data_IF_896291049758
#
_entry.id   IF_896291049758
#
_cell.length_a   1.000
_cell.length_b   1.000
_cell.length_c   1.000
_cell.angle_alpha   90.00
_cell.angle_beta   90.00
_cell.angle_gamma   90.00
#
_symmetry.space_group_name_H-M   'P 1'
#
loop_
_entity.id
_entity.type
_entity.pdbx_description
1 polymer ?
#
# COMPACT_ATOMS: atom_id res chain seq x y z
N UNK A 1 7.90 14.35 1.10
CA UNK A 1 8.49 15.73 0.30
C UNK A 1 9.76 15.57 1.94
N UNK A 2 10.49 16.11 2.00
CA UNK A 2 11.66 16.21 2.92
C UNK A 2 11.63 16.89 4.26
N UNK A 3 10.31 18.05 4.10
CA UNK A 3 10.01 18.67 5.21
C UNK A 3 9.01 17.74 6.26
N UNK A 4 8.16 16.92 5.46
CA UNK A 4 7.97 16.01 6.53
C UNK A 4 8.88 15.27 7.42
N UNK A 5 9.78 14.91 6.35
CA UNK A 5 10.85 13.76 6.95
C UNK A 5 11.68 14.22 8.60
N UNK A 6 12.32 15.08 8.15
CA UNK A 6 12.94 15.95 9.18
C UNK A 6 11.74 15.97 10.42
N UNK A 7 10.83 16.45 10.42
CA UNK A 7 9.25 16.33 11.02
C UNK A 7 9.57 15.35 12.12
N UNK A 8 9.10 14.05 11.45
CA UNK A 8 8.90 12.93 11.47
C UNK A 8 10.38 12.35 11.76
N UNK A 9 11.31 12.44 11.87
CA UNK A 9 12.96 12.04 11.96
C UNK A 9 13.57 12.60 13.72
N UNK A 10 13.18 14.16 13.59
CA UNK A 10 13.23 14.85 14.88
C UNK A 10 12.47 14.00 16.06
N UNK A 11 11.12 14.38 15.68
CA UNK A 11 10.07 13.87 16.87
C UNK A 11 10.22 12.59 17.04
N UNK A 12 10.92 11.61 16.34
CA UNK A 12 11.18 10.17 17.32
C UNK A 12 12.02 10.10 18.03
N UNK A 13 13.04 10.94 17.65
CA UNK A 13 14.30 10.67 18.15
C UNK A 13 14.11 12.24 19.97
N UNK A 14 12.52 12.44 20.25
CA UNK A 14 12.67 13.71 20.97
C UNK A 14 13.27 15.04 20.90
N UNK A 15 13.91 15.17 19.74
CA UNK A 15 14.53 16.61 19.33
C UNK A 15 13.50 17.26 19.09
N UNK A 16 13.63 18.71 20.27
CA UNK A 16 13.74 20.09 19.81
C UNK A 16 13.66 20.74 18.45
N UNK A 17 12.70 21.35 18.03
CA UNK A 17 13.37 22.32 17.16
C UNK A 17 14.36 23.61 17.20
N UNK A 18 14.40 23.67 18.80
CA UNK A 18 15.12 24.29 18.81
C UNK A 18 16.67 23.73 19.17
N UNK A 19 16.60 22.84 19.72
CA UNK A 19 18.33 21.63 19.89
C UNK A 19 18.41 21.22 18.64
N UNK A 20 17.90 20.91 17.60
CA UNK A 20 18.02 21.06 16.10
C UNK A 20 18.93 22.18 15.38
N UNK A 21 18.15 23.16 16.08
CA UNK A 21 18.97 24.59 15.45
C UNK A 21 20.61 24.66 15.79
N UNK A 22 20.57 24.39 16.90
CA UNK A 22 21.74 24.58 17.67
C UNK A 22 22.48 23.56 17.47
N UNK A 23 22.26 22.59 16.92
CA UNK A 23 23.19 21.26 16.41
C UNK A 23 23.80 21.80 15.23
N UNK A 24 22.60 22.19 14.34
CA UNK A 24 22.99 22.65 13.23
C UNK A 24 23.73 24.43 13.20
N UNK A 25 23.93 25.22 13.52
CA UNK A 25 23.98 26.04 14.01
C UNK A 25 23.17 27.20 13.12
N UNK A 26 21.60 27.19 13.04
CA UNK A 26 20.81 27.58 12.75
C UNK A 26 19.56 27.97 13.65
N UNK A 27 18.52 29.06 13.71
CA UNK A 27 17.69 29.84 14.23
C UNK A 27 16.72 28.44 14.35
N UNK A 28 16.16 28.49 15.41
CA UNK A 28 14.56 27.69 15.28
C UNK A 28 13.43 27.94 14.52
N UNK A 29 13.89 29.17 14.02
CA UNK A 29 12.33 29.80 13.08
C UNK A 29 13.10 28.75 11.58
N UNK A 30 13.96 28.56 11.02
CA UNK A 30 14.99 28.04 10.16
C UNK A 30 14.45 26.35 9.85
N UNK A 31 14.93 26.13 10.86
CA UNK A 31 14.05 24.46 11.45
C UNK A 31 12.43 24.47 11.10
N UNK A 32 11.93 25.39 11.66
CA UNK A 32 10.67 25.38 11.70
C UNK A 32 9.95 25.91 10.16
N UNK A 33 10.28 26.22 9.36
CA UNK A 33 10.19 27.04 7.78
C UNK A 33 10.52 25.58 7.01
N UNK A 34 11.48 24.85 7.47
CA UNK A 34 11.99 23.23 6.76
C UNK A 34 10.69 22.54 7.08
N UNK A 35 10.25 21.90 8.12
CA UNK A 35 9.54 21.47 8.35
C UNK A 35 7.83 21.64 8.01
N UNK A 36 8.01 22.98 7.48
CA UNK A 36 6.34 23.49 6.94
C UNK A 36 6.32 23.14 5.55
N UNK A 37 7.63 23.28 4.85
CA UNK A 37 7.76 23.20 3.61
C UNK A 37 7.88 24.85 2.65
N UNK A 38 7.95 25.53 3.73
CA UNK A 38 8.46 27.33 3.08
C UNK A 38 9.37 27.52 2.95
N UNK A 39 10.60 26.61 2.69
CA UNK A 39 11.75 26.60 2.56
C UNK A 39 12.53 24.94 2.83
N UNK A 40 13.38 24.88 1.68
CA UNK A 40 13.68 23.54 1.53
C UNK A 40 15.57 23.58 2.44
N UNK A 41 16.29 23.16 2.86
CA UNK A 41 17.57 23.29 3.27
C UNK A 41 18.47 23.04 2.21
N UNK A 42 19.42 23.42 2.32
CA UNK A 42 20.94 23.54 0.63
C UNK A 42 21.55 22.10 1.57
N UNK A 43 22.24 22.05 0.14
CA UNK A 43 22.99 20.75 0.23
C UNK A 43 23.77 20.13 1.39
N UNK A 44 24.61 21.32 1.61
CA UNK A 44 25.73 21.21 3.00
C UNK A 44 24.58 21.08 4.36
N UNK A 45 23.85 21.88 4.23
CA UNK A 45 22.52 21.87 5.38
C UNK A 45 22.09 20.12 5.74
N UNK A 46 21.99 19.15 4.22
CA UNK A 46 21.12 18.10 4.69
C UNK A 46 22.54 17.49 5.01
N UNK A 47 23.30 17.62 4.59
CA UNK A 47 24.24 16.49 5.20
C UNK A 47 24.28 16.46 6.62
N UNK A 48 24.23 18.05 7.44
CA UNK A 48 24.50 18.33 8.90
C UNK A 48 22.66 17.36 9.47
N UNK A 49 21.98 17.76 8.53
CA UNK A 49 21.05 17.19 9.20
C UNK A 49 20.71 16.02 9.31
N UNK A 50 21.72 14.85 8.07
CA UNK A 50 21.52 13.57 8.22
C UNK A 50 22.25 13.23 9.19
N UNK A 51 23.58 13.74 9.38
CA UNK A 51 24.37 13.31 10.70
C UNK A 51 23.74 14.01 12.46
N UNK A 52 23.12 15.02 12.31
CA UNK A 52 22.50 15.43 13.47
C UNK A 52 21.00 14.40 14.07
N UNK A 53 20.43 13.84 12.90
CA UNK A 53 19.39 13.08 13.01
C UNK A 53 19.53 11.49 12.60
N UNK A 54 21.21 11.25 12.95
CA UNK A 54 21.74 9.61 12.23
C UNK A 54 20.95 8.74 11.63
N UNK A 55 20.85 9.60 10.55
CA UNK A 55 20.33 9.19 9.36
C UNK A 55 21.15 9.25 7.76
N UNK A 56 20.94 8.87 6.77
CA UNK A 56 21.42 8.84 5.44
C UNK A 56 20.45 9.82 4.93
N UNK A 57 21.33 10.94 4.16
CA UNK A 57 20.79 11.65 3.06
C UNK A 57 19.56 11.52 1.86
N UNK A 58 19.67 9.97 1.80
CA UNK A 58 18.37 9.13 0.76
C UNK A 58 17.54 9.11 2.08
N UNK A 59 17.62 8.98 3.07
CA UNK A 59 16.36 8.53 4.11
C UNK A 59 16.04 9.85 4.29
N UNK A 60 16.85 11.07 4.71
CA UNK A 60 16.04 12.62 4.94
C UNK A 60 15.47 12.65 4.01
N UNK A 61 16.19 13.14 2.71
CA UNK A 61 15.21 13.50 1.85
C UNK A 61 14.18 12.62 0.90
N UNK A 62 13.82 11.12 1.42
CA UNK A 62 12.35 10.50 0.65
C UNK A 62 13.57 9.57 -0.26
N UNK A 63 14.18 9.62 -0.73
CA UNK A 63 15.45 9.35 -1.84
C UNK A 63 15.55 7.66 -1.37
N UNK A 64 15.26 7.43 0.05
CA UNK A 64 15.62 5.88 0.36
C UNK A 64 13.97 5.67 0.86
N UNK A 65 12.82 5.82 -0.12
CA UNK A 65 11.78 4.95 0.45
C UNK A 65 12.06 3.87 0.75
N UNK A 66 11.45 3.25 2.13
CA UNK A 66 11.67 1.76 2.60
C UNK A 66 11.27 1.24 1.24
N UNK A 67 12.50 -0.03 0.55
CA UNK A 67 12.25 -0.46 0.17
C UNK A 67 12.03 -2.06 0.69
N UNK A 68 10.31 -2.18 0.87
CA UNK A 68 10.22 -3.24 1.40
C UNK A 68 9.62 -4.78 0.56
N UNK A 69 10.01 -6.27 0.73
CA UNK A 69 9.70 -6.71 0.43
C UNK A 69 8.46 -7.69 0.82
N UNK A 70 7.67 -7.81 -0.35
CA UNK A 70 5.89 -8.33 0.06
C UNK A 70 6.04 -9.78 -0.60
N UNK A 71 5.47 -10.92 0.52
CA UNK A 71 5.12 -12.05 -0.08
C UNK A 71 4.29 -12.00 -2.00
N UNK A 72 4.62 -12.89 -2.73
CA UNK A 72 3.75 -13.16 -3.80
C UNK A 72 3.37 -14.40 -3.29
N UNK A 73 2.13 -14.39 -3.59
CA UNK A 73 1.65 -15.54 -2.54
C UNK A 73 0.37 -15.95 -4.23
N UNK A 74 0.64 -17.33 -4.45
CA UNK A 74 0.39 -18.17 -5.38
C UNK A 74 -1.26 -18.65 -5.28
N UNK A 75 -1.79 -18.73 -3.90
CA UNK A 75 -2.83 -19.06 -4.16
C UNK A 75 -3.38 -18.49 -2.83
N UNK A 76 -4.61 -17.94 -2.71
CA UNK A 76 -5.47 -17.72 -1.01
C UNK A 76 -6.90 -18.00 -1.13
N UNK A 77 -6.62 -19.60 -0.02
CA UNK A 77 -7.68 -20.04 -0.16
C UNK A 77 -8.57 -19.80 0.97
N UNK A 78 -9.83 -20.04 1.28
CA UNK A 78 -11.18 -19.40 2.44
C UNK A 78 -10.58 -20.57 3.25
N UNK A 79 -10.41 -19.92 4.81
CA UNK A 79 -10.29 -20.63 6.12
C UNK A 79 -8.87 -21.18 6.39
N UNK A 80 -7.99 -20.71 5.61
CA UNK A 80 -6.67 -20.50 6.27
C UNK A 80 -6.36 -19.10 6.75
N UNK A 81 -5.94 -19.33 8.00
CA UNK A 81 -5.95 -18.08 8.97
C UNK A 81 -4.42 -17.56 8.13
N UNK A 82 -4.79 -16.10 8.55
CA UNK A 82 -4.25 -14.77 7.92
C UNK A 82 -2.20 -15.42 8.33
N UNK A 83 -2.31 -15.94 9.08
CA UNK A 83 -1.11 -16.09 9.41
C UNK A 83 -0.21 -17.09 8.48
N UNK A 84 -0.88 -17.82 8.62
CA UNK A 84 -0.73 -19.59 7.73
C UNK A 84 -0.85 -19.48 5.82
N UNK A 85 -0.17 -18.66 5.66
CA UNK A 85 0.05 -18.23 4.14
C UNK A 85 0.90 -19.41 3.90
N UNK A 86 0.73 -20.57 3.23
CA UNK A 86 1.94 -21.28 3.08
C UNK A 86 2.69 -21.52 1.66
N UNK A 87 1.72 -20.66 0.50
CA UNK A 87 2.17 -20.76 -0.75
C UNK A 87 2.93 -19.53 -1.14
N UNK A 88 3.67 -18.84 -0.68
CA UNK A 88 4.95 -18.28 -1.16
C UNK A 88 5.37 -18.10 -2.01
N UNK A 89 5.33 -17.68 -3.56
CA UNK A 89 6.14 -18.01 -4.85
C UNK A 89 7.22 -17.18 -4.95
N UNK A 90 7.17 -15.85 -4.26
CA UNK A 90 8.36 -15.02 -4.56
C UNK A 90 8.05 -14.00 -3.62
N UNK A 91 8.44 -13.20 -4.01
CA UNK A 91 8.36 -11.95 -3.72
C UNK A 91 8.97 -10.38 -4.69
N UNK A 92 7.93 -9.76 -4.35
CA UNK A 92 7.69 -8.06 -5.00
C UNK A 92 8.42 -7.10 -3.81
N UNK A 93 9.35 -6.05 -4.58
CA UNK A 93 10.06 -4.98 -4.24
C UNK A 93 8.80 -3.85 -4.42
N UNK A 94 8.30 -3.20 -3.47
CA UNK A 94 7.36 -2.11 -3.61
C UNK A 94 8.10 -0.84 -2.65
N UNK A 95 8.12 -0.12 -2.73
CA UNK A 95 8.65 1.48 -2.27
C UNK A 95 7.47 2.38 -1.34
N UNK A 96 7.81 2.33 -0.25
CA UNK A 96 6.81 3.55 0.55
C UNK A 96 6.17 4.74 -0.01
N UNK A 97 6.82 5.47 -0.73
CA UNK A 97 7.01 6.77 -1.39
C UNK A 97 5.32 6.89 -2.41
N UNK A 98 5.54 5.44 -2.95
CA UNK A 98 4.77 4.92 -3.86
C UNK A 98 2.96 4.50 -3.36
N UNK A 99 3.45 3.51 -2.05
CA UNK A 99 2.54 2.56 -1.61
C UNK A 99 2.29 3.62 -0.32
N UNK A 100 3.06 4.08 0.52
CA UNK A 100 2.83 4.67 2.08
C UNK A 100 2.80 3.60 2.83
N UNK A 101 2.37 3.71 4.13
CA UNK A 101 2.49 2.95 5.35
C UNK A 101 1.25 2.01 5.13
N UNK A 102 1.95 0.52 5.44
CA UNK A 102 0.78 -0.50 4.77
C UNK A 102 1.43 -1.67 5.22
N UNK A 103 0.47 -2.67 5.54
CA UNK A 103 0.72 -4.16 5.22
C UNK A 103 0.14 -5.24 3.81
N UNK A 104 0.89 -5.10 2.72
CA UNK A 104 0.99 -5.68 1.73
C UNK A 104 1.40 -6.83 1.01
N UNK A 105 0.39 -7.60 0.08
CA UNK A 105 0.99 -8.89 -0.96
C UNK A 105 1.25 -8.69 -1.77
N UNK A 106 1.35 -9.45 -2.68
CA UNK A 106 1.41 -9.36 -4.27
C UNK A 106 0.02 -11.27 -4.45
N UNK A 107 0.00 -10.87 -5.60
CA UNK A 107 -1.03 -11.74 -6.33
C UNK A 107 -0.73 -12.41 -7.86
N UNK A 108 -0.69 -12.96 -8.20
CA UNK A 108 -0.93 -13.44 -9.65
C UNK A 108 -1.99 -13.87 -10.42
N UNK A 109 -2.35 -12.83 -11.21
CA UNK A 109 -3.76 -13.26 -11.81
C UNK A 109 -3.50 -14.25 -12.65
N UNK A 110 -5.00 -14.94 -12.26
CA UNK A 110 -4.92 -16.04 -12.98
C UNK A 110 -6.55 -16.08 -14.11
N UNK A 111 -6.96 -16.58 -14.74
CA UNK A 111 -7.80 -16.60 -15.86
C UNK A 111 -8.50 -15.08 -15.67
N UNK A 112 -9.15 -14.50 -17.27
CA UNK A 112 -9.40 -13.70 -17.87
C UNK A 112 -10.74 -12.88 -17.46
N UNK A 113 -11.26 -12.84 -16.25
CA UNK A 113 -12.16 -12.10 -15.83
C UNK A 113 -11.77 -10.50 -15.94
N UNK A 114 -10.37 -10.39 -15.46
CA UNK A 114 -9.94 -8.99 -15.73
C UNK A 114 -9.39 -8.40 -16.59
N UNK A 115 -9.73 -9.37 -17.99
CA UNK A 115 -9.13 -8.72 -19.17
C UNK A 115 -9.80 -7.19 -19.52
N UNK A 116 -9.28 -6.26 -20.56
CA UNK A 116 -7.99 -6.40 -21.27
C UNK A 116 -7.04 -5.90 -19.96
N UNK A 117 -7.65 -5.49 -18.97
CA UNK A 117 -6.60 -4.47 -18.05
C UNK A 117 -5.55 -5.00 -17.23
N UNK A 118 -5.79 -6.93 -16.72
CA UNK A 118 -5.28 -7.31 -16.11
C UNK A 118 -5.32 -8.44 -16.80
N UNK A 119 -3.86 -9.35 -17.46
CA UNK A 119 -3.63 -10.29 -17.69
C UNK A 119 -3.59 -11.34 -17.06
N UNK A 120 -3.75 -12.52 -17.31
CA UNK A 120 -3.45 -13.79 -16.86
C UNK A 120 -1.78 -14.19 -16.52
N UNK A 121 -0.93 -13.94 -15.47
CA UNK A 121 0.33 -14.24 -15.37
C UNK A 121 1.20 -12.57 -15.06
N UNK A 122 -0.38 -12.10 -14.86
CA UNK A 122 0.13 -10.29 -14.53
C UNK A 122 0.26 -10.48 -12.61
N UNK A 123 1.19 -9.77 -11.69
CA UNK A 123 1.26 -9.56 -10.65
C UNK A 123 0.48 -8.03 -9.83
N UNK A 124 -0.39 -8.15 -9.16
CA UNK A 124 -1.30 -7.37 -8.28
C UNK A 124 -0.44 -6.90 -7.10
N UNK A 125 -0.25 -5.77 -6.63
CA UNK A 125 0.33 -5.59 -5.19
C UNK A 125 -0.95 -4.81 -4.79
N UNK A 126 -1.35 -5.60 -3.68
CA UNK A 126 -2.42 -5.46 -2.87
C UNK A 126 -2.11 -5.02 -1.50
N UNK A 127 -2.94 -3.84 -0.79
CA UNK A 127 -3.01 -3.00 0.23
C UNK A 127 -3.93 -4.06 1.33
N UNK A 128 -3.73 -4.59 2.32
CA UNK A 128 -4.57 -5.34 3.68
C UNK A 128 -5.51 -4.69 3.94
N UNK A 129 -6.34 -4.33 3.54
CA UNK A 129 -8.23 -3.85 4.22
C UNK A 129 -9.01 -4.45 3.80
N UNK A 130 -9.91 -4.25 5.01
CA UNK A 130 -11.28 -5.16 5.11
C UNK A 130 -12.44 -4.44 4.60
N UNK A 131 -12.35 -3.40 3.58
CA UNK A 131 -13.33 -2.45 3.52
C UNK A 131 -12.40 -1.66 1.95
N UNK A 132 -13.49 -1.86 0.99
CA UNK A 132 -13.12 -0.62 -0.61
C UNK A 132 -14.08 0.10 -0.80
N UNK A 133 -13.43 1.23 -1.80
CA UNK A 133 -14.72 2.28 -2.00
C UNK A 133 -15.39 1.64 -3.19
N UNK A 134 -16.32 1.98 -3.91
CA UNK A 134 -17.31 1.58 -4.60
C UNK A 134 -16.16 2.10 -6.07
N UNK A 135 -16.38 1.09 -6.89
CA UNK A 135 -15.50 0.94 -8.17
C UNK A 135 -14.14 0.77 -8.43
N UNK A 136 -13.82 0.56 -6.93
CA UNK A 136 -12.17 0.16 -6.85
C UNK A 136 -12.20 -1.36 -6.86
N UNK A 137 -10.93 -2.04 -7.08
CA UNK A 137 -10.56 -3.37 -7.74
C UNK A 137 -9.86 -4.16 -6.17
N UNK A 138 -10.41 -4.91 -5.81
CA UNK A 138 -10.69 -5.58 -4.71
C UNK A 138 -10.01 -7.48 -5.21
N UNK A 139 -9.15 -7.70 -4.00
CA UNK A 139 -9.08 -9.01 -4.35
C UNK A 139 -10.02 -9.81 -3.04
N UNK A 140 -11.02 -10.64 -3.36
CA UNK A 140 -12.45 -10.90 -2.35
C UNK A 140 -12.04 -12.62 -2.28
N UNK A 141 -12.40 -12.85 -1.01
CA UNK A 141 -12.69 -14.39 -1.02
C UNK A 141 -14.28 -14.41 -0.95
N UNK A 142 -15.14 -15.20 -1.68
CA UNK A 142 -16.49 -15.87 -1.67
C UNK A 142 -16.69 -16.86 -1.43
N UNK A 143 -17.42 -17.47 -0.07
CA UNK A 143 -17.58 -18.38 0.39
C UNK A 143 -16.53 -19.46 0.82
N UNK A 144 -16.52 -20.42 0.49
CA UNK A 144 -15.11 -21.44 0.32
C UNK A 144 -14.32 -21.36 -0.65
N UNK A 145 -14.31 -20.65 -1.59
CA UNK A 145 -13.85 -20.49 -2.98
C UNK A 145 -12.26 -19.96 -2.57
N UNK A 146 -11.63 -19.87 -3.78
CA UNK A 146 -10.32 -19.38 -3.73
C UNK A 146 -10.27 -17.82 -3.88
N UNK A 147 -9.54 -17.05 -3.54
CA UNK A 147 -9.29 -15.30 -3.99
C UNK A 147 -9.28 -14.84 -5.20
N UNK A 148 -10.55 -13.91 -5.63
CA UNK A 148 -11.09 -13.22 -7.15
C UNK A 148 -10.67 -11.94 -6.80
N UNK A 149 -10.33 -11.53 -8.29
CA UNK A 149 -9.76 -9.75 -8.24
C UNK A 149 -11.20 -9.22 -9.26
N UNK A 150 -11.55 -8.54 -8.79
CA UNK A 150 -13.53 -7.83 -8.88
C UNK A 150 -13.24 -6.54 -8.50
N UNK A 151 -14.05 -5.78 -9.55
CA UNK A 151 -15.07 -4.32 -9.46
C UNK A 151 -15.58 -4.55 -7.87
N UNK A 152 -15.09 -3.74 -6.58
CA UNK A 152 -16.27 -4.11 -5.95
C UNK A 152 -17.41 -2.75 -5.70
N UNK A 153 -18.49 -3.00 -5.44
CA UNK A 153 -19.27 -2.19 -5.77
C UNK A 153 -20.47 -2.48 -4.33
N UNK A 154 -21.12 -1.97 -3.34
CA UNK A 154 -21.71 -1.43 -2.22
C UNK A 154 -23.34 -0.98 -2.63
N UNK A 155 -24.52 -1.81 -2.63
CA UNK A 155 -25.94 -1.38 -3.09
C UNK A 155 -26.26 -1.19 -1.38
N UNK A 156 -27.56 -0.63 -1.49
CA UNK A 156 -28.70 -0.85 -0.13
C UNK A 156 -29.07 -2.04 0.04
N UNK A 157 -28.74 -3.13 -1.18
CA UNK A 157 -29.69 -4.20 -1.33
C UNK A 157 -28.79 -5.25 -1.25
N UNK A 158 -27.25 -5.07 -1.57
CA UNK A 158 -26.46 -6.09 -1.59
C UNK A 158 -25.16 -5.24 -2.06
N UNK A 159 -24.31 -6.43 -2.49
CA UNK A 159 -23.37 -6.07 -3.10
C UNK A 159 -23.00 -6.90 -4.54
N UNK A 160 -22.18 -5.96 -5.18
CA UNK A 160 -22.04 -6.34 -6.82
C UNK A 160 -20.34 -7.00 -6.96
N UNK A 161 -20.13 -7.79 -7.42
CA UNK A 161 -18.45 -7.95 -7.99
C UNK A 161 -18.61 -8.30 -9.10
N UNK A 162 -17.49 -7.20 -10.47
CA UNK A 162 -17.96 -7.03 -11.70
C UNK A 162 -16.56 -7.30 -12.15
N UNK A 163 -16.53 -7.87 -13.26
CA UNK A 163 -15.38 -8.21 -13.92
C UNK A 163 -15.39 -7.29 -14.96
N UNK A 164 -14.00 -6.80 -15.15
CA UNK A 164 -13.89 -5.46 -16.45
C UNK A 164 -13.64 -6.69 -17.63
N UNK A 165 -13.61 -7.73 -17.66
CA UNK A 165 -14.19 -8.41 -18.91
C UNK A 165 -15.50 -8.59 -19.44
N UNK A 166 -16.49 -7.92 -20.36
CA UNK A 166 -17.37 -8.17 -20.46
C UNK A 166 -18.20 -9.35 -20.65
N UNK A 167 -17.33 -10.48 -20.68
CA UNK A 167 -17.72 -11.71 -21.21
C UNK A 167 -18.70 -12.87 -20.07
N UNK A 168 -17.91 -12.26 -18.80
CA UNK A 168 -18.07 -12.26 -17.52
C UNK A 168 -19.10 -11.81 -16.76
N UNK A 169 -20.00 -12.00 -16.86
CA UNK A 169 -21.07 -11.16 -16.09
C UNK A 169 -21.12 -10.81 -14.59
N UNK A 170 -21.41 -9.79 -14.06
CA UNK A 170 -21.50 -9.53 -12.80
C UNK A 170 -22.06 -10.51 -11.71
N UNK A 171 -21.56 -10.52 -10.40
CA UNK A 171 -21.79 -11.39 -9.69
C UNK A 171 -22.70 -10.71 -8.67
N UNK A 172 -24.12 -10.72 -8.42
CA UNK A 172 -24.74 -9.97 -7.26
C UNK A 172 -24.69 -11.09 -6.05
N UNK A 173 -24.82 -10.44 -4.91
CA UNK A 173 -25.38 -10.75 -3.37
C UNK A 173 -25.92 -10.27 -3.14
N UNK A 174 -27.14 -10.82 -2.38
CA UNK A 174 -28.08 -9.97 -1.62
C UNK A 174 -27.77 -9.65 -0.19
N UNK A 175 -28.67 -8.73 0.17
CA UNK A 175 -28.37 -8.67 1.85
C UNK A 175 -28.17 -10.27 2.65
N UNK A 176 -29.72 -11.04 2.39
CA UNK A 176 -29.94 -12.13 2.85
C UNK A 176 -28.67 -12.94 2.27
N UNK A 177 -27.88 -13.27 0.74
CA UNK A 177 -26.95 -14.34 0.64
C UNK A 177 -25.70 -13.48 1.48
N UNK A 178 -25.43 -12.77 1.95
CA UNK A 178 -24.51 -12.24 2.67
C UNK A 178 -24.28 -12.81 4.25
N UNK A 179 -25.65 -13.12 4.59
CA UNK A 179 -25.43 -13.61 5.90
C UNK A 179 -25.36 -15.29 5.84
N UNK A 180 -25.64 -15.92 4.45
CA UNK A 180 -25.13 -17.18 4.38
C UNK A 180 -23.89 -17.18 3.67
N UNK A 181 -23.54 -16.51 2.62
CA UNK A 181 -22.35 -16.85 2.21
C UNK A 181 -21.59 -15.72 2.55
N UNK A 182 -20.34 -16.28 3.31
CA UNK A 182 -19.45 -15.38 4.07
C UNK A 182 -18.36 -14.82 2.53
N UNK A 183 -18.12 -13.40 2.64
CA UNK A 183 -17.64 -12.65 2.11
C UNK A 183 -16.52 -11.56 2.26
N UNK A 184 -15.39 -11.86 2.17
CA UNK A 184 -13.98 -11.38 2.99
C UNK A 184 -13.73 -10.74 1.94
N UNK A 185 -13.65 -9.22 2.23
CA UNK A 185 -12.35 -8.58 1.27
C UNK A 185 -10.77 -8.81 1.73
N UNK A 186 -9.98 -9.34 1.12
CA UNK A 186 -8.50 -9.51 2.02
C UNK A 186 -7.86 -8.06 1.45
N UNK A 187 -8.18 -7.19 0.17
CA UNK A 187 -7.56 -6.05 0.11
C UNK A 187 -7.55 -5.47 -1.55
N UNK A 188 -7.18 -4.49 -1.21
CA UNK A 188 -7.50 -3.11 -1.99
C UNK A 188 -5.89 -2.90 -3.18
N UNK A 189 -6.45 -3.47 -4.75
CA UNK A 189 -5.44 -3.51 -5.56
C UNK A 189 -4.76 -1.98 -5.65
N UNK A 190 -3.61 -1.89 -5.78
CA UNK A 190 -2.84 -0.56 -5.53
C UNK A 190 -2.08 -0.26 -6.69
N UNK A 191 -1.38 -1.70 -7.44
CA UNK A 191 -0.14 -1.51 -8.26
C UNK A 191 -1.11 -2.78 -9.47
N UNK A 192 -0.41 -2.54 -10.75
CA UNK A 192 -0.79 -3.90 -11.65
C UNK A 192 1.17 -3.53 -11.91
N UNK A 193 1.72 -4.97 -12.41
CA UNK A 193 3.09 -5.44 -12.71
C UNK A 193 2.95 -6.51 -13.60
N UNK A 194 2.47 -6.05 -15.01
CA UNK A 194 2.47 -6.63 -16.53
C UNK A 194 4.04 -7.22 -16.62
N UNK A 195 3.95 -8.73 -16.82
CA UNK A 195 4.93 -9.22 -17.82
C UNK A 195 5.01 -9.17 -18.95
N UNK A 196 6.18 -8.94 -20.03
CA UNK A 196 6.03 -8.96 -20.81
C UNK A 196 7.48 -10.08 -21.10
#
# INVERSE_FOLDING_TARGET
MISHEIKKLRRSRGISQKSLGERLGVGQSTVAMWESGKNNPEYETLLKLAEALDVSVAELTGASAGVHQVPVLGRVQAGVPREAIEDIIGYEKISDDVHGEGDFFALVIRGRSMEPRFIEGDTVIVRRQSSVDNGEIAIVLVGNEDATCKKFYRHRDGISLVSTNPEFAPMFFSNEELEETKIDILGKVCELRARF
#
